data_IF_245263701895
#
_entry.id   IF_245263701895
#
_cell.length_a   1.000
_cell.length_b   1.000
_cell.length_c   1.000
_cell.angle_alpha   90.00
_cell.angle_beta   90.00
_cell.angle_gamma   90.00
#
_symmetry.space_group_name_H-M   'P 1'
#
loop_
_entity.id
_entity.type
_entity.pdbx_description
1 polymer ?
#
# COMPACT_ATOMS: atom_id res chain seq x y z
N UNK A 1 4.18 65.37 28.55
CA UNK A 1 2.54 64.98 27.83
C UNK A 1 2.99 65.79 26.39
N UNK A 2 3.06 64.83 25.49
CA UNK A 2 1.61 63.73 25.06
C UNK A 2 2.14 63.24 23.54
N UNK A 3 1.62 61.38 24.05
CA UNK A 3 1.59 60.86 22.97
C UNK A 3 2.84 60.70 21.58
N UNK A 4 3.99 60.32 21.37
CA UNK A 4 3.75 58.80 21.34
C UNK A 4 2.46 58.44 20.09
N UNK A 5 2.93 58.65 18.94
CA UNK A 5 1.29 57.85 18.42
C UNK A 5 2.12 57.92 16.76
N UNK A 6 3.35 56.88 16.71
CA UNK A 6 3.74 56.65 15.14
C UNK A 6 4.46 55.06 15.16
N UNK A 7 3.53 54.28 16.09
CA UNK A 7 3.91 52.96 15.97
C UNK A 7 2.67 51.85 15.74
N UNK A 8 1.94 52.39 14.62
CA UNK A 8 0.97 51.29 13.92
C UNK A 8 1.10 51.31 12.65
N UNK A 9 2.35 50.79 12.03
CA UNK A 9 2.66 50.37 10.75
C UNK A 9 3.23 49.32 10.33
N UNK A 10 3.56 48.50 11.66
CA UNK A 10 4.40 47.27 11.62
C UNK A 10 3.92 46.15 12.15
N UNK A 11 2.98 45.88 11.99
CA UNK A 11 2.00 44.49 11.98
C UNK A 11 1.64 43.48 11.33
N UNK A 12 1.47 43.81 9.62
CA UNK A 12 0.94 43.02 8.64
C UNK A 12 1.94 42.01 7.89
N UNK A 13 2.93 41.21 8.22
CA UNK A 13 3.17 39.75 7.74
C UNK A 13 2.99 38.95 8.45
N UNK A 14 2.06 38.54 9.73
CA UNK A 14 2.17 38.05 10.47
C UNK A 14 0.64 36.63 9.73
N UNK A 15 -0.23 37.02 9.42
CA UNK A 15 -1.11 36.56 8.64
C UNK A 15 -0.66 35.21 7.32
N UNK A 16 -0.03 35.67 7.12
CA UNK A 16 0.17 34.89 5.66
C UNK A 16 1.51 33.67 6.16
N UNK A 17 2.27 33.97 7.55
CA UNK A 17 3.13 33.08 7.89
C UNK A 17 1.57 31.62 8.43
N UNK A 18 1.39 32.42 9.25
CA UNK A 18 0.24 31.48 10.20
C UNK A 18 -0.11 30.63 9.25
N UNK A 19 -0.78 30.88 7.90
CA UNK A 19 -1.70 29.80 6.92
C UNK A 19 -0.85 28.69 6.50
N UNK A 20 0.47 29.46 5.60
CA UNK A 20 0.99 28.48 5.04
C UNK A 20 1.86 27.20 6.48
N UNK A 21 2.35 27.73 7.42
CA UNK A 21 2.37 26.87 8.67
C UNK A 21 1.32 25.21 8.71
N UNK A 22 -0.03 25.96 8.63
CA UNK A 22 -0.62 25.19 9.02
C UNK A 22 -0.88 24.31 7.84
N UNK A 23 -0.87 24.87 6.31
CA UNK A 23 -1.14 23.72 5.30
C UNK A 23 0.08 22.85 5.29
N UNK A 24 0.98 23.22 5.80
CA UNK A 24 2.78 22.32 5.70
C UNK A 24 2.24 21.39 6.92
N UNK A 25 1.90 21.76 8.37
CA UNK A 25 1.59 20.79 8.97
C UNK A 25 0.56 19.80 8.42
N UNK A 26 -0.86 19.71 7.60
CA UNK A 26 -1.54 19.27 7.04
C UNK A 26 -1.00 18.36 5.82
N UNK A 27 -0.41 18.91 5.17
CA UNK A 27 0.63 18.10 3.95
C UNK A 27 1.18 16.66 4.71
N UNK A 28 2.17 17.23 5.97
CA UNK A 28 3.05 15.94 6.51
C UNK A 28 2.14 15.39 6.99
N UNK A 29 0.86 15.86 7.50
CA UNK A 29 -0.40 14.54 8.22
C UNK A 29 -0.55 13.49 7.05
N UNK A 30 -0.88 13.90 5.73
CA UNK A 30 -0.91 13.40 4.52
C UNK A 30 -0.58 12.37 4.12
N UNK A 31 1.27 12.92 4.68
CA UNK A 31 2.55 11.86 3.92
C UNK A 31 2.82 11.13 5.03
N UNK A 32 2.38 11.13 6.14
CA UNK A 32 2.35 10.08 7.33
C UNK A 32 1.31 9.11 7.04
N UNK A 33 0.02 9.72 6.72
CA UNK A 33 -1.23 8.92 6.33
C UNK A 33 -0.67 7.85 4.80
N UNK A 34 -0.19 8.71 4.00
CA UNK A 34 0.15 7.51 2.65
C UNK A 34 1.40 6.70 3.15
N UNK A 35 2.41 7.29 3.73
CA UNK A 35 3.57 6.22 4.26
C UNK A 35 3.12 4.77 5.06
N UNK A 36 1.84 5.15 6.09
CA UNK A 36 1.25 4.19 6.53
C UNK A 36 0.15 3.21 5.66
N UNK A 37 -0.23 3.60 4.87
CA UNK A 37 -1.02 2.84 3.57
C UNK A 37 0.41 2.61 2.94
N UNK A 38 1.18 3.19 2.49
CA UNK A 38 2.32 2.21 1.66
C UNK A 38 2.78 0.87 2.30
N UNK A 39 3.16 1.25 3.32
CA UNK A 39 3.42 -0.27 4.45
C UNK A 39 2.15 -1.18 4.14
N UNK A 40 1.25 -1.32 4.53
CA UNK A 40 0.05 -1.97 4.59
C UNK A 40 -0.02 -2.61 3.04
N UNK A 41 -0.03 -1.77 2.27
CA UNK A 41 -0.04 -2.64 0.95
C UNK A 41 1.65 -3.64 0.48
N UNK A 42 2.76 -3.41 1.22
CA UNK A 42 3.70 -3.52 1.15
C UNK A 42 3.71 -5.44 1.92
N UNK A 43 2.84 -4.85 3.00
CA UNK A 43 2.51 -6.23 3.85
C UNK A 43 1.64 -7.10 2.79
N UNK A 44 0.40 -6.69 2.73
CA UNK A 44 -0.52 -7.46 1.60
C UNK A 44 0.31 -8.26 0.66
N UNK A 45 1.06 -7.29 0.19
CA UNK A 45 1.93 -7.87 -1.78
C UNK A 45 2.64 -8.88 -1.26
N UNK A 46 3.45 -9.12 -0.04
CA UNK A 46 4.46 -10.38 0.15
C UNK A 46 3.22 -11.35 1.24
N UNK A 47 2.48 -10.96 1.42
CA UNK A 47 1.74 -11.72 1.68
C UNK A 47 0.77 -12.74 0.88
N UNK A 48 0.24 -11.83 -0.30
CA UNK A 48 -0.18 -12.60 -1.24
C UNK A 48 0.39 -13.44 -2.02
N UNK A 49 1.97 -12.79 -2.36
CA UNK A 49 2.58 -13.54 -2.90
C UNK A 49 3.31 -14.59 -2.68
N UNK A 50 3.50 -14.53 -1.51
CA UNK A 50 3.32 -16.03 -0.36
C UNK A 50 2.49 -17.60 -0.98
N UNK A 51 1.62 -16.92 -0.89
CA UNK A 51 0.14 -17.33 -1.14
C UNK A 51 -0.14 -18.01 -2.32
N UNK A 52 0.03 -17.46 -3.25
CA UNK A 52 0.40 -17.81 -4.68
C UNK A 52 1.57 -18.58 -4.85
N UNK A 53 2.80 -18.74 -4.29
CA UNK A 53 3.82 -19.26 -4.20
C UNK A 53 3.51 -20.68 -3.64
N UNK A 54 2.81 -20.80 -2.71
CA UNK A 54 1.98 -22.27 -1.85
C UNK A 54 1.23 -22.91 -3.14
N UNK A 55 0.26 -22.18 -3.44
CA UNK A 55 -0.63 -22.50 -4.73
C UNK A 55 0.39 -23.59 -6.08
N UNK A 56 1.43 -22.74 -5.87
CA UNK A 56 1.85 -23.36 -7.64
C UNK A 56 2.94 -24.31 -7.04
N UNK A 57 3.63 -24.47 -5.40
CA UNK A 57 4.41 -25.25 -4.92
C UNK A 57 3.17 -26.77 -4.97
N UNK A 58 2.55 -26.96 -4.69
CA UNK A 58 1.34 -28.09 -4.35
C UNK A 58 1.54 -28.92 -5.17
N UNK A 59 1.87 -30.25 -5.11
CA UNK A 59 1.61 -31.37 -5.96
C UNK A 59 0.21 -31.33 -6.46
N UNK A 60 0.51 -31.97 -7.36
CA UNK A 60 -0.86 -31.67 -8.33
C UNK A 60 -1.34 -32.83 -7.81
N UNK A 61 -1.57 -33.60 -7.17
CA UNK A 61 -2.01 -35.00 -6.45
C UNK A 61 -1.10 -35.56 -5.30
N UNK A 62 -2.04 -35.51 -4.32
CA UNK A 62 -1.61 -35.95 -2.86
C UNK A 62 -1.87 -37.22 -2.61
N UNK A 63 -1.41 -38.36 -2.98
CA UNK A 63 -1.45 -39.62 -3.14
C UNK A 63 -1.06 -40.26 -1.78
N UNK A 64 -2.22 -40.79 -0.63
CA UNK A 64 -1.63 -40.88 0.58
C UNK A 64 -0.68 -42.45 0.28
N UNK A 65 0.83 -42.44 0.92
CA UNK A 65 0.86 -43.49 1.30
C UNK A 65 0.52 -44.55 1.68
N UNK A 66 0.83 -45.80 1.09
CA UNK A 66 0.01 -46.84 2.10
C UNK A 66 0.73 -47.43 2.70
N UNK A 67 0.12 -46.93 4.34
CA UNK A 67 0.91 -47.29 5.47
C UNK A 67 1.09 -49.12 6.11
N UNK A 68 0.35 -50.18 5.39
CA UNK A 68 0.66 -51.25 5.45
C UNK A 68 0.82 -52.00 3.51
N UNK A 69 2.37 -52.77 3.53
CA UNK A 69 2.75 -53.88 2.71
C UNK A 69 0.88 -54.65 2.09
N UNK A 70 0.41 -54.14 1.09
CA UNK A 70 -0.14 -55.12 0.30
C UNK A 70 -1.58 -53.94 0.25
N UNK A 71 -1.78 -52.98 0.79
CA UNK A 71 -3.16 -52.15 1.39
C UNK A 71 -3.02 -51.49 -0.12
N UNK A 72 -4.31 -51.35 -0.93
CA UNK A 72 -4.27 -50.70 -1.73
C UNK A 72 -5.20 -49.03 -2.30
N UNK A 73 -3.96 -48.81 -2.86
CA UNK A 73 -4.14 -46.86 -3.00
C UNK A 73 -5.26 -47.09 -3.86
N UNK A 74 -6.34 -46.27 -2.71
CA UNK A 74 -7.26 -45.48 -3.58
C UNK A 74 -6.85 -44.59 -5.02
N UNK A 75 -7.56 -45.12 -6.21
CA UNK A 75 -7.76 -44.33 -7.36
C UNK A 75 -8.55 -43.46 -6.69
N UNK A 76 -7.89 -42.33 -7.25
CA UNK A 76 -8.32 -40.57 -7.06
C UNK A 76 -9.39 -40.79 -8.07
N UNK A 77 -10.43 -40.07 -7.47
CA UNK A 77 -12.22 -39.60 -8.94
C UNK A 77 -11.39 -38.61 -9.70
N UNK A 78 -11.16 -39.29 -11.57
CA UNK A 78 -10.97 -38.46 -12.12
C UNK A 78 -11.50 -36.64 -12.23
N UNK A 79 -13.13 -36.73 -12.66
CA UNK A 79 -13.48 -35.49 -11.97
C UNK A 79 -13.46 -34.76 -11.00
N UNK A 80 -13.26 -35.31 -9.69
CA UNK A 80 -12.56 -34.38 -8.34
C UNK A 80 -11.24 -33.91 -9.07
N UNK A 81 -10.13 -34.73 -9.37
CA UNK A 81 -8.84 -34.21 -9.29
C UNK A 81 -8.86 -32.89 -10.66
N UNK A 82 -9.91 -32.97 -11.30
CA UNK A 82 -9.85 -31.78 -12.88
C UNK A 82 -10.78 -30.88 -11.86
N UNK A 83 -11.55 -30.71 -11.32
CA UNK A 83 -12.22 -29.27 -10.40
C UNK A 83 -11.67 -29.00 -9.17
N UNK A 84 -10.23 -29.80 -8.54
CA UNK A 84 -9.33 -29.19 -7.92
C UNK A 84 -8.15 -28.73 -8.54
N UNK A 85 -7.90 -29.14 -9.72
CA UNK A 85 -6.78 -28.66 -10.83
C UNK A 85 -7.68 -26.84 -10.89
N UNK A 86 -8.66 -27.13 -11.66
CA UNK A 86 -9.14 -25.83 -12.17
C UNK A 86 -9.41 -24.69 -10.88
N UNK A 87 -9.94 -25.51 -9.64
CA UNK A 87 -10.12 -24.26 -8.47
C UNK A 87 -8.88 -24.12 -7.77
N UNK A 88 -7.74 -24.53 -8.36
CA UNK A 88 -6.35 -24.13 -7.83
C UNK A 88 -5.85 -23.36 -8.80
N UNK A 89 -6.29 -22.99 -10.29
CA UNK A 89 -5.73 -22.04 -11.56
C UNK A 89 -6.91 -21.05 -11.04
N UNK A 90 -7.83 -21.09 -10.60
CA UNK A 90 -8.79 -20.07 -10.31
C UNK A 90 -8.09 -19.58 -9.46
N UNK A 91 -7.33 -19.65 -8.16
CA UNK A 91 -6.85 -19.15 -7.26
C UNK A 91 -5.53 -18.04 -7.53
N UNK A 92 -4.56 -19.13 -8.59
CA UNK A 92 -3.43 -18.43 -8.89
C UNK A 92 -3.79 -17.48 -9.71
N UNK A 93 -5.01 -16.98 -10.70
CA UNK A 93 -5.55 -16.40 -11.38
C UNK A 93 -5.98 -15.00 -10.25
N UNK A 94 -6.94 -15.28 -9.24
CA UNK A 94 -7.09 -14.50 -8.21
C UNK A 94 -6.32 -14.03 -7.64
N UNK A 95 -4.39 -14.36 -6.93
CA UNK A 95 -3.67 -13.60 -6.37
C UNK A 95 -2.99 -13.11 -7.46
N UNK A 96 -2.82 -13.40 -8.65
CA UNK A 96 -2.20 -12.37 -9.94
C UNK A 96 -2.90 -11.07 -10.17
N UNK A 97 -4.02 -11.53 -9.92
CA UNK A 97 -4.65 -9.91 -10.22
C UNK A 97 -4.73 -8.73 -8.91
N UNK A 98 -4.93 -9.81 -7.63
CA UNK A 98 -4.56 -9.00 -6.48
C UNK A 98 -3.02 -8.38 -6.81
N UNK A 99 -2.40 -9.20 -7.16
CA UNK A 99 -1.02 -8.19 -6.92
C UNK A 99 -0.79 -7.51 -7.66
N UNK A 100 -1.11 -7.32 -8.74
CA UNK A 100 -1.37 -6.45 -9.83
C UNK A 100 -1.79 -4.98 -9.51
N UNK A 101 -3.00 -5.52 -8.90
CA UNK A 101 -3.85 -3.89 -7.82
C UNK A 101 -2.91 -3.22 -6.92
N UNK A 102 -1.98 -4.35 -6.08
CA UNK A 102 -1.55 -3.77 -5.29
C UNK A 102 -0.45 -3.04 -5.43
N UNK A 103 0.19 -3.57 -6.49
CA UNK A 103 1.51 -2.68 -7.40
C UNK A 103 1.05 -1.44 -8.00
N UNK A 104 -0.11 -1.53 -8.75
CA UNK A 104 -0.58 0.26 -9.59
C UNK A 104 -1.16 0.91 -8.08
N UNK A 105 -1.59 0.28 -6.77
CA UNK A 105 -2.08 1.16 -5.78
C UNK A 105 -0.92 1.60 -5.33
N UNK A 106 0.28 0.90 -5.10
CA UNK A 106 1.56 1.64 -4.83
C UNK A 106 2.19 2.47 -5.15
N UNK A 107 2.44 2.33 -6.71
CA UNK A 107 2.88 3.56 -8.00
C UNK A 107 2.01 4.81 -7.86
N UNK A 108 0.81 4.92 -7.51
CA UNK A 108 -0.38 5.61 -7.56
C UNK A 108 0.31 6.52 -6.14
N UNK A 109 0.42 5.67 -4.76
CA UNK A 109 1.03 6.55 -3.73
C UNK A 109 2.52 6.69 -3.88
N UNK A 110 3.44 6.47 -4.37
CA UNK A 110 4.83 7.24 -4.62
C UNK A 110 4.55 8.56 -5.10
N UNK A 111 3.48 8.52 -6.50
CA UNK A 111 2.92 9.72 -7.00
C UNK A 111 2.25 10.64 -6.09
N UNK A 112 1.66 10.37 -5.65
CA UNK A 112 0.96 11.33 -4.61
C UNK A 112 1.79 11.95 -3.68
N UNK A 113 2.62 10.89 -3.00
CA UNK A 113 4.14 11.30 -2.15
C UNK A 113 4.45 12.81 -2.84
N UNK A 114 5.04 12.69 -3.89
CA UNK A 114 5.84 13.03 -4.49
C UNK A 114 5.40 14.68 -4.90
N UNK A 115 3.86 14.67 -5.04
CA UNK A 115 3.18 15.90 -5.22
C UNK A 115 2.88 16.68 -3.87
N UNK A 116 2.45 15.70 -2.62
CA UNK A 116 2.90 16.32 -1.64
C UNK A 116 4.02 16.93 -1.11
N UNK A 117 5.48 16.23 -1.55
CA UNK A 117 6.46 16.84 -0.96
C UNK A 117 7.08 18.25 -2.03
N UNK A 118 6.38 18.03 -3.39
CA UNK A 118 6.64 19.30 -4.06
C UNK A 118 6.02 20.32 -3.12
N UNK A 119 4.77 20.45 -2.63
CA UNK A 119 3.91 21.28 -2.43
C UNK A 119 4.04 21.80 -1.07
N UNK A 120 4.70 21.35 -0.23
CA UNK A 120 5.68 21.57 1.49
C UNK A 120 6.70 22.06 0.63
N UNK A 121 7.68 21.68 -0.20
CA UNK A 121 8.90 22.59 -0.66
C UNK A 121 8.85 24.23 -1.22
N UNK A 122 7.31 24.43 -2.43
CA UNK A 122 6.59 25.41 -2.49
C UNK A 122 6.59 26.48 -1.61
N UNK A 123 5.50 25.70 -0.09
CA UNK A 123 5.44 26.42 0.44
C UNK A 123 6.33 26.94 1.66
N UNK A 124 7.50 26.30 1.99
CA UNK A 124 8.31 26.87 2.87
C UNK A 124 9.32 27.63 1.66
N UNK A 125 9.44 27.60 0.08
CA UNK A 125 10.67 28.79 -0.36
C UNK A 125 9.25 30.25 -0.58
N UNK A 126 7.98 29.83 -0.48
CA UNK A 126 7.42 31.12 -0.34
C UNK A 126 7.20 31.81 0.85
N UNK A 127 7.73 31.21 2.38
CA UNK A 127 7.84 31.85 3.47
C UNK A 127 9.07 32.46 3.73
N UNK A 128 9.98 31.74 3.10
CA UNK A 128 11.42 32.74 3.24
C UNK A 128 11.65 33.95 2.34
N UNK A 129 10.35 34.27 0.96
CA UNK A 129 10.97 35.50 0.86
C UNK A 129 9.61 36.22 1.37
#
# INVERSE_FOLDING_TARGET
>A
MRTVLFLLLLALPLAIQADSATQVRQLEKALARLQQESQSIQQQFMMIQELRRNEMSQPSMTVPLPSTPGQSIPIPNYDNLMQSKQEREQRIEKYTADLNRLYARYTELENEKQTILEQINSLEQKTKE
#
